data_IF_391445218419
#
_entry.id   IF_391445218419
#
_cell.length_a   1.000
_cell.length_b   1.000
_cell.length_c   1.000
_cell.angle_alpha   90.00
_cell.angle_beta   90.00
_cell.angle_gamma   90.00
#
_symmetry.space_group_name_H-M   'P 1'
#
loop_
_entity.id
_entity.type
_entity.pdbx_description
1 polymer ?
#
# COMPACT_ATOMS: atom_id res chain seq x y z
N UNK A 1 -25.24 -20.35 5.69
CA UNK A 1 -23.82 -19.66 6.05
C UNK A 1 -24.01 -18.02 5.74
N UNK A 2 -23.82 -17.28 6.05
CA UNK A 2 -24.00 -15.63 5.69
C UNK A 2 -22.64 -15.53 4.80
N UNK A 3 -22.90 -14.42 3.27
CA UNK A 3 -22.22 -14.23 2.91
C UNK A 3 -21.36 -13.50 3.32
N UNK A 4 -19.97 -13.49 2.96
CA UNK A 4 -18.94 -12.98 3.46
C UNK A 4 -18.66 -11.50 2.68
N UNK A 5 -18.46 -10.06 3.19
CA UNK A 5 -18.79 -9.50 2.88
C UNK A 5 -16.93 -9.08 2.31
N UNK A 6 -16.94 -8.70 0.98
CA UNK A 6 -15.50 -8.19 0.39
C UNK A 6 -15.13 -7.08 0.72
N UNK A 7 -13.90 -6.80 1.04
CA UNK A 7 -12.76 -5.10 1.84
C UNK A 7 -12.27 -5.53 0.37
N UNK A 8 -12.12 -4.32 -0.51
CA UNK A 8 -11.09 -3.66 -1.39
C UNK A 8 -10.11 -2.91 0.05
N UNK A 9 -8.75 -3.26 -0.73
CA UNK A 9 -7.77 -2.25 0.24
C UNK A 9 -7.14 -1.95 -1.21
N UNK A 10 -6.99 -0.88 -1.82
CA UNK A 10 -6.46 0.30 -2.25
C UNK A 10 -5.00 0.85 -1.87
N UNK A 11 -3.40 0.42 -1.68
CA UNK A 11 -2.98 0.59 -1.18
C UNK A 11 -1.64 1.26 -1.69
N UNK A 12 -0.26 2.12 -2.04
CA UNK A 12 0.93 1.96 -2.43
C UNK A 12 2.01 2.16 -1.33
N UNK A 13 2.98 1.16 -1.65
CA UNK A 13 4.08 0.97 -0.82
C UNK A 13 4.72 2.09 -0.44
N UNK A 14 4.42 3.39 -0.74
CA UNK A 14 5.09 4.49 -1.03
C UNK A 14 4.64 5.57 0.61
N UNK A 15 3.21 4.94 0.74
CA UNK A 15 2.55 5.47 2.00
C UNK A 15 2.82 4.63 3.31
N UNK A 16 3.64 5.15 4.06
CA UNK A 16 3.36 4.71 5.73
C UNK A 16 1.85 4.26 6.21
N UNK A 17 0.98 4.71 6.01
CA UNK A 17 0.20 4.85 6.48
C UNK A 17 -1.19 3.51 6.15
N UNK A 18 -0.68 3.29 5.01
CA UNK A 18 -1.21 2.32 4.06
C UNK A 18 -0.62 0.93 4.44
N UNK A 19 0.67 0.82 4.90
CA UNK A 19 1.22 -0.24 5.68
C UNK A 19 0.37 -0.59 6.93
N UNK A 20 0.42 0.58 7.88
CA UNK A 20 -0.52 0.17 9.11
C UNK A 20 -1.76 -0.25 9.07
N UNK A 21 -2.54 0.41 8.02
CA UNK A 21 -4.29 -0.13 7.76
C UNK A 21 -3.93 -1.42 6.86
N UNK A 22 -2.82 -2.07 5.87
CA UNK A 22 -2.67 -2.99 5.43
C UNK A 22 -2.36 -4.21 6.72
N UNK A 23 -1.37 -4.07 7.65
CA UNK A 23 -1.36 -4.63 8.69
C UNK A 23 -2.48 -5.26 9.94
N UNK A 24 -3.08 -3.98 10.01
CA UNK A 24 -4.72 -4.42 11.30
C UNK A 24 -5.94 -5.01 9.94
N UNK A 25 -5.98 -4.67 9.04
CA UNK A 25 -7.18 -5.44 7.99
C UNK A 25 -6.31 -6.74 8.03
N UNK A 26 -5.69 -7.01 7.61
CA UNK A 26 -4.62 -8.45 8.12
C UNK A 26 -4.95 -9.04 9.50
N UNK A 27 -4.65 -8.41 10.03
CA UNK A 27 -4.69 -8.70 11.75
C UNK A 27 -6.49 -9.64 11.72
N UNK A 28 -7.03 -8.93 11.19
CA UNK A 28 -8.57 -9.76 11.16
C UNK A 28 -9.22 -10.31 10.41
N UNK A 29 -8.73 -10.51 9.50
CA UNK A 29 -8.50 -11.47 8.05
C UNK A 29 -9.38 -12.34 8.92
N UNK A 30 -8.83 -12.94 9.47
CA UNK A 30 -9.70 -14.24 10.39
C UNK A 30 -10.49 -14.15 11.44
N UNK A 31 -10.77 -13.05 11.77
CA UNK A 31 -11.59 -12.76 12.99
C UNK A 31 -12.83 -12.38 13.01
N UNK A 32 -13.00 -11.85 11.24
CA UNK A 32 -14.37 -10.79 10.58
C UNK A 32 -14.56 -11.77 9.41
N UNK A 33 -15.91 -11.91 9.49
CA UNK A 33 -16.47 -12.48 8.28
C UNK A 33 -16.26 -11.96 6.82
N UNK A 34 -14.69 -11.61 6.81
CA UNK A 34 -14.62 -10.47 5.67
C UNK A 34 -14.18 -11.35 4.28
N UNK A 35 -13.39 -10.92 3.00
CA UNK A 35 -12.60 -11.39 2.57
C UNK A 35 -12.46 -10.42 1.71
N UNK A 36 -11.15 -10.37 2.07
CA UNK A 36 -9.83 -9.17 1.84
C UNK A 36 -9.26 -9.07 0.43
N UNK A 37 -9.43 -8.32 -0.59
CA UNK A 37 -8.87 -8.42 -1.86
C UNK A 37 -8.08 -6.94 -1.94
N UNK A 38 -6.82 -7.06 -2.19
CA UNK A 38 -5.47 -6.28 -1.75
C UNK A 38 -5.65 -5.97 -3.69
N UNK A 39 -5.45 -4.25 -3.47
CA UNK A 39 -5.37 -3.48 -4.91
C UNK A 39 -4.17 -2.49 -5.25
N UNK A 40 -2.95 -3.21 -5.69
CA UNK A 40 -1.75 -2.15 -5.66
C UNK A 40 -2.31 -0.67 -6.56
N UNK A 41 -2.14 0.45 -6.05
CA UNK A 41 -2.53 0.98 -6.70
C UNK A 41 -1.42 2.46 -6.60
N UNK A 42 -1.39 3.40 -7.34
CA UNK A 42 -0.53 4.57 -7.27
C UNK A 42 -1.09 5.59 -6.89
N UNK A 43 -0.31 5.96 -5.83
CA UNK A 43 -0.80 7.21 -4.59
C UNK A 43 0.08 8.46 -5.60
N UNK A 44 0.68 8.47 -6.20
CA UNK A 44 1.56 9.60 -7.19
C UNK A 44 0.08 10.02 -8.62
N UNK A 45 0.01 8.94 -8.83
CA UNK A 45 -1.76 9.08 -9.93
C UNK A 45 -3.06 9.65 -9.47
N UNK A 46 -3.21 9.29 -8.10
CA UNK A 46 -4.30 9.45 -6.94
C UNK A 46 -4.11 11.26 -6.94
N UNK A 47 -2.90 11.65 -6.37
CA UNK A 47 -2.87 13.36 -6.28
C UNK A 47 -2.92 14.15 -7.61
N UNK A 48 -2.10 13.29 -8.31
CA UNK A 48 -2.25 14.21 -9.73
C UNK A 48 -3.52 14.68 -10.23
N UNK A 49 -4.68 13.30 -10.02
CA UNK A 49 -6.15 13.44 -10.59
C UNK A 49 -7.05 14.27 -9.56
N UNK A 50 -6.58 14.49 -8.47
CA UNK A 50 -7.18 15.03 -7.35
C UNK A 50 -6.81 16.53 -7.20
N UNK A 51 -5.30 16.67 -7.70
CA UNK A 51 -4.62 18.05 -7.80
C UNK A 51 -4.47 18.56 -6.41
N UNK A 52 -4.44 17.03 -5.21
CA UNK A 52 -3.74 16.78 -3.73
C UNK A 52 -2.40 17.42 -4.01
N UNK A 53 -1.29 17.67 -3.10
CA UNK A 53 -0.21 17.67 -2.69
C UNK A 53 0.12 16.64 -1.79
N UNK A 54 1.43 16.18 -1.50
CA UNK A 54 1.71 15.41 -0.35
C UNK A 54 2.23 16.38 0.61
N UNK A 55 1.19 15.88 1.93
CA UNK A 55 1.55 16.93 3.09
C UNK A 55 2.58 16.96 3.71
N UNK A 56 3.52 16.15 3.36
CA UNK A 56 5.00 16.50 4.04
C UNK A 56 5.93 17.64 3.24
N UNK A 57 5.10 18.10 2.29
CA UNK A 57 5.71 19.72 1.46
C UNK A 57 4.92 20.99 2.11
N UNK A 58 3.67 20.90 3.36
CA UNK A 58 3.72 22.00 3.99
C UNK A 58 4.43 21.85 5.31
N UNK A 59 5.46 22.04 5.74
CA UNK A 59 6.76 21.77 7.44
C UNK A 59 5.56 21.52 7.93
N UNK A 60 4.66 22.23 8.56
CA UNK A 60 4.21 21.96 9.94
C UNK A 60 3.39 20.79 10.10
N UNK A 61 2.56 20.24 8.65
CA UNK A 61 1.92 19.28 8.23
C UNK A 61 3.39 17.66 8.29
N UNK A 62 4.49 18.13 7.82
CA UNK A 62 5.44 17.15 8.04
C UNK A 62 6.30 16.74 9.33
N UNK A 63 5.78 18.19 9.75
CA UNK A 63 7.21 17.35 11.55
C UNK A 63 5.96 17.03 12.49
N UNK A 64 5.07 17.05 11.77
CA UNK A 64 3.58 16.75 12.79
C UNK A 64 3.31 14.92 12.11
N UNK A 65 3.48 14.48 10.63
CA UNK A 65 3.47 13.52 10.44
C UNK A 65 4.30 12.49 10.69
N UNK A 66 6.03 13.13 10.99
CA UNK A 66 6.80 12.08 11.60
C UNK A 66 6.68 11.91 12.75
N UNK A 67 6.14 12.59 13.81
CA UNK A 67 5.65 11.85 15.36
C UNK A 67 4.41 11.17 15.36
N UNK A 68 3.64 11.43 14.03
CA UNK A 68 2.48 10.59 14.32
C UNK A 68 2.85 9.00 13.84
N UNK A 69 3.43 9.15 12.62
CA UNK A 69 4.44 7.66 12.24
C UNK A 69 4.80 7.13 13.49
N UNK A 70 5.56 7.75 14.41
CA UNK A 70 6.52 6.98 15.69
C UNK A 70 5.49 6.65 16.68
N UNK A 71 4.35 7.36 17.06
CA UNK A 71 3.23 7.38 17.68
C UNK A 71 2.35 5.77 17.31
N UNK A 72 2.25 5.79 16.24
CA UNK A 72 1.38 4.79 15.53
C UNK A 72 2.50 3.58 15.03
N UNK A 73 3.58 3.51 14.58
CA UNK A 73 4.09 2.57 14.82
C UNK A 73 4.74 1.61 16.28
N UNK A 74 4.58 2.47 17.51
CA UNK A 74 4.52 1.92 18.59
C UNK A 74 2.77 1.19 18.95
N UNK A 75 1.62 2.04 18.51
CA UNK A 75 0.53 1.64 18.95
C UNK A 75 0.07 0.40 18.49
N UNK A 76 0.08 0.58 16.59
CA UNK A 76 0.25 -0.62 15.88
C UNK A 76 1.18 -1.90 16.08
N UNK A 77 2.34 -1.46 16.48
CA UNK A 77 3.41 -2.69 16.63
C UNK A 77 3.88 -3.16 15.40
N UNK A 78 4.16 -2.12 14.33
CA UNK A 78 4.35 -2.33 13.31
C UNK A 78 5.71 -1.43 13.25
N UNK A 79 6.72 -2.04 12.80
CA UNK A 79 8.43 -1.32 12.80
C UNK A 79 8.82 -0.44 11.92
N UNK A 80 7.59 0.33 12.31
CA UNK A 80 7.69 1.61 11.19
C UNK A 80 8.54 2.89 11.63
N UNK A 81 9.67 3.14 10.60
CA UNK A 81 10.24 4.08 10.93
C UNK A 81 11.03 5.04 9.63
N UNK A 82 10.77 6.30 9.99
CA UNK A 82 11.26 7.47 8.74
C UNK A 82 12.45 6.79 8.12
N UNK A 83 12.33 7.12 6.70
CA UNK A 83 13.72 7.06 5.63
C UNK A 83 14.37 8.38 6.27
N UNK A 84 15.70 7.73 6.28
CA UNK A 84 16.90 9.37 6.57
C UNK A 84 16.35 10.19 5.54
N UNK A 85 16.65 10.03 4.49
CA UNK A 85 15.74 10.84 3.17
C UNK A 85 14.89 10.57 2.61
N UNK A 86 13.48 11.33 3.46
CA UNK A 86 12.33 11.16 3.02
C UNK A 86 12.18 11.69 1.92
N UNK A 87 12.36 12.74 1.44
CA UNK A 87 12.09 13.52 0.12
C UNK A 87 12.48 12.87 -0.90
N UNK A 88 14.27 12.40 -0.85
CA UNK A 88 14.61 11.33 -1.89
C UNK A 88 13.70 10.69 -2.08
N UNK A 89 13.74 9.57 -1.23
CA UNK A 89 13.32 8.37 -1.26
C UNK A 89 11.48 8.26 -1.66
N UNK A 90 10.62 9.39 -1.11
CA UNK A 90 9.13 9.17 -1.10
C UNK A 90 8.57 9.88 -2.15
N UNK A 91 9.34 11.39 -2.69
CA UNK A 91 9.08 12.27 -3.40
C UNK A 91 9.81 11.73 -4.45
N UNK A 92 11.02 12.31 -4.87
CA UNK A 92 12.20 11.99 -6.11
C UNK A 92 11.60 10.76 -6.50
N UNK A 93 12.00 9.48 -5.69
CA UNK A 93 11.92 8.22 -6.27
C UNK A 93 10.90 8.00 -6.37
N UNK A 94 9.96 7.97 -5.75
CA UNK A 94 9.06 7.12 -6.44
C UNK A 94 8.48 5.88 -5.89
N UNK A 95 7.59 5.38 -6.06
CA UNK A 95 7.22 3.57 -5.97
C UNK A 95 6.70 2.93 -7.00
N UNK A 96 6.55 3.43 -8.37
CA UNK A 96 6.09 3.02 -9.85
C UNK A 96 6.36 1.88 -10.14
N UNK A 97 7.82 1.55 -10.06
CA UNK A 97 8.37 0.20 -10.53
C UNK A 97 8.13 -0.70 -9.04
N UNK A 98 7.76 -0.52 -7.88
CA UNK A 98 7.41 -1.44 -6.95
C UNK A 98 5.98 -1.32 -7.06
N UNK A 99 5.02 -0.85 -7.33
CA UNK A 99 3.68 -1.00 -7.93
C UNK A 99 3.41 -1.75 -8.80
N UNK A 100 3.87 -1.20 -10.00
CA UNK A 100 3.93 -2.49 -11.12
C UNK A 100 4.40 -3.91 -11.01
N UNK A 101 5.46 -4.06 -9.83
CA UNK A 101 5.79 -5.22 -9.59
C UNK A 101 4.75 -5.87 -9.06
N UNK A 102 4.46 -4.89 -7.88
CA UNK A 102 3.47 -5.94 -7.40
C UNK A 102 2.08 -6.02 -8.34
N UNK A 103 1.62 -5.26 -8.95
CA UNK A 103 0.27 -5.50 -10.28
C UNK A 103 0.73 -6.51 -10.62
N UNK A 104 2.03 -6.74 -11.66
CA UNK A 104 2.36 -8.27 -12.40
C UNK A 104 2.18 -9.42 -10.96
N UNK A 105 2.79 -9.43 -10.25
CA UNK A 105 2.44 -10.45 -8.74
C UNK A 105 0.94 -10.64 -9.07
N UNK A 106 0.05 -9.61 -8.39
CA UNK A 106 -1.49 -9.42 -8.33
C UNK A 106 -2.23 -10.35 -9.74
N UNK A 107 -1.49 -10.30 -10.92
CA UNK A 107 -1.84 -10.91 -12.03
C UNK A 107 -1.91 -12.52 -12.19
N UNK A 108 -0.79 -12.66 -11.75
CA UNK A 108 -0.03 -14.06 -12.11
C UNK A 108 -0.01 -14.73 -11.02
N UNK A 109 0.68 -14.64 -9.90
CA UNK A 109 0.79 -14.78 -8.53
C UNK A 109 0.45 -14.39 -7.37
N UNK A 110 -1.05 -14.54 -7.29
CA UNK A 110 -1.68 -13.46 -6.18
C UNK A 110 -1.21 -14.13 -4.79
N UNK A 111 -1.33 -15.44 -4.63
CA UNK A 111 -0.57 -16.12 -3.28
C UNK A 111 1.16 -15.47 -2.96
N UNK A 112 1.29 -14.72 -3.39
CA UNK A 112 2.54 -13.95 -2.86
C UNK A 112 2.23 -12.84 -2.82
N UNK A 113 1.25 -11.53 -3.20
CA UNK A 113 0.54 -10.15 -3.37
C UNK A 113 1.16 -9.82 -1.66
N UNK A 114 0.80 -10.29 -0.78
CA UNK A 114 0.51 -10.19 0.77
C UNK A 114 1.69 -9.88 1.25
N UNK A 115 2.70 -11.53 0.40
CA UNK A 115 4.11 -11.25 1.68
C UNK A 115 4.94 -10.03 0.81
N UNK A 116 5.31 -10.06 -0.61
CA UNK A 116 6.01 -9.07 -1.22
C UNK A 116 5.43 -8.06 -0.79
N UNK A 117 4.23 -7.32 -1.05
CA UNK A 117 3.76 -5.97 -0.31
C UNK A 117 4.35 -5.38 1.00
N UNK A 118 4.37 -6.15 1.79
CA UNK A 118 5.16 -6.33 3.23
C UNK A 118 6.85 -6.09 3.34
N UNK A 119 7.18 -7.04 2.32
CA UNK A 119 8.88 -6.83 2.58
C UNK A 119 9.06 -5.72 1.57
N UNK A 120 8.35 -5.01 0.87
CA UNK A 120 8.48 -3.88 0.16
C UNK A 120 8.16 -2.51 1.35
N UNK A 121 7.57 -2.44 1.99
CA UNK A 121 6.99 -1.60 3.05
C UNK A 121 8.25 -1.80 4.18
N UNK A 122 8.87 -3.16 4.16
CA UNK A 122 9.98 -3.54 5.09
C UNK A 122 10.97 -2.61 4.82
N UNK A 123 11.31 -2.53 3.70
CA UNK A 123 12.55 -2.01 2.96
C UNK A 123 12.19 -0.75 3.13
N UNK A 124 11.55 -0.52 2.42
CA UNK A 124 11.73 1.35 2.49
C UNK A 124 11.24 2.00 4.03
N UNK A 125 10.19 1.38 4.74
CA UNK A 125 9.76 2.62 6.11
C UNK A 125 10.34 1.63 7.30
N UNK A 126 11.48 0.33 7.60
CA UNK A 126 12.09 -0.20 8.52
C UNK A 126 13.67 -0.46 8.40
N UNK A 127 14.02 -0.64 7.06
CA UNK A 127 15.08 -1.09 6.28
C UNK A 127 15.89 0.37 5.99
N UNK A 128 15.06 1.16 5.33
CA UNK A 128 15.48 2.49 4.82
C UNK A 128 16.82 1.75 3.08
N UNK A 129 16.33 1.25 2.45
CA UNK A 129 16.58 0.30 1.63
C UNK A 129 15.88 0.42 -0.07
N UNK A 130 16.28 0.53 -0.75
CA UNK A 130 15.60 0.68 -1.91
C UNK A 130 14.01 -0.07 -2.32
N UNK A 131 13.43 0.39 -3.26
CA UNK A 131 12.39 -0.45 -3.50
C UNK A 131 12.07 0.34 -5.15
N UNK A 132 13.37 0.74 -6.21
CA UNK A 132 12.55 1.09 -7.59
C UNK A 132 13.73 0.32 -8.22
N UNK A 133 14.83 -0.12 -7.78
CA UNK A 133 15.69 -1.06 -8.48
C UNK A 133 15.33 -2.48 -9.05
N UNK A 134 15.40 -3.41 -10.02
CA UNK A 134 14.89 -4.21 -10.29
C UNK A 134 15.36 -5.78 -9.08
N UNK A 135 16.60 -5.35 -8.47
CA UNK A 135 17.18 -5.67 -7.50
C UNK A 135 16.66 -6.19 -6.16
N UNK A 136 16.09 -4.69 -5.88
CA UNK A 136 15.77 -4.75 -4.77
C UNK A 136 14.05 -5.25 -4.97
N UNK A 137 13.64 -5.17 -5.65
CA UNK A 137 12.30 -5.84 -6.13
C UNK A 137 12.32 -7.20 -6.02
N UNK A 138 13.64 -7.99 -6.45
CA UNK A 138 13.40 -9.55 -6.70
C UNK A 138 14.05 -9.74 -5.08
N UNK A 139 14.50 -8.90 -4.22
CA UNK A 139 15.74 -9.06 -2.84
C UNK A 139 14.19 -9.86 -1.81
N UNK A 140 12.94 -8.73 -2.28
CA UNK A 140 11.75 -8.02 -1.58
C UNK A 140 10.75 -9.57 -1.31
N UNK A 141 10.82 -10.47 -2.81
CA UNK A 141 10.02 -11.37 -3.79
C UNK A 141 10.90 -12.36 -2.81
N UNK A 142 12.31 -12.63 -2.73
CA UNK A 142 13.06 -13.96 -2.60
C UNK A 142 12.34 -13.81 -1.02
N UNK A 143 12.62 -12.42 -0.28
CA UNK A 143 12.56 -12.64 1.52
C UNK A 143 10.50 -12.88 1.70
N UNK A 144 10.05 -12.74 0.93
CA UNK A 144 8.31 -13.67 0.98
C UNK A 144 8.66 -14.80 0.73
N UNK A 145 9.69 -15.33 0.74
CA UNK A 145 9.56 -16.74 0.08
C UNK A 145 9.06 -17.00 -1.20
N UNK A 146 8.85 -16.34 -2.23
CA UNK A 146 8.63 -16.38 -3.88
C UNK A 146 10.12 -16.82 -4.22
N UNK A 147 9.71 -17.94 -5.59
CA UNK A 147 10.59 -18.72 -6.02
C UNK A 147 11.14 -17.70 -7.03
N UNK A 148 12.37 -17.61 -7.59
CA UNK A 148 13.48 -16.69 -8.00
C UNK A 148 12.93 -16.78 -9.82
N UNK A 149 12.11 -18.00 -10.03
CA UNK A 149 11.68 -17.67 -11.52
C UNK A 149 10.85 -17.24 -11.95
N UNK A 150 9.71 -17.15 -11.08
CA UNK A 150 8.29 -16.24 -10.61
C UNK A 150 8.71 -15.19 -10.49
N UNK A 151 9.45 -14.87 -9.37
CA UNK A 151 9.79 -13.34 -9.12
C UNK A 151 10.53 -12.55 -10.34
N UNK A 152 11.62 -13.48 -11.63
CA UNK A 152 12.04 -12.50 -12.63
C UNK A 152 11.23 -12.67 -13.34
N UNK A 153 10.18 -13.54 -13.77
CA UNK A 153 9.24 -13.60 -14.64
C UNK A 153 7.82 -12.31 -14.36
N UNK A 154 7.76 -12.33 -13.41
CA UNK A 154 6.84 -10.63 -12.68
C UNK A 154 7.67 -9.56 -13.22
N UNK A 155 8.75 -9.60 -12.57
CA UNK A 155 9.67 -8.36 -13.25
C UNK A 155 9.81 -8.52 -14.41
N UNK A 156 10.00 -8.69 -15.07
CA UNK A 156 9.92 -8.77 -16.96
C UNK A 156 8.90 -8.30 -17.12
N UNK A 157 7.14 -8.43 -16.86
CA UNK A 157 6.20 -7.92 -16.80
C UNK A 157 5.48 -6.83 -16.26
N UNK A 158 6.54 -5.87 -15.76
CA UNK A 158 6.19 -4.89 -14.88
C UNK A 158 6.14 -3.89 -16.07
N UNK A 159 6.81 -4.00 -16.99
CA UNK A 159 6.69 -2.90 -18.38
C UNK A 159 5.58 -3.34 -19.47
N UNK A 160 5.22 -4.13 -19.37
CA UNK A 160 4.15 -4.74 -20.19
C UNK A 160 2.84 -3.55 -20.36
N UNK A 161 2.85 -3.28 -21.71
CA UNK A 161 1.08 -2.96 -21.40
C UNK A 161 -0.24 -3.38 -20.62
N UNK A 162 -0.19 -4.34 -20.12
CA UNK A 162 -1.15 -5.17 -19.70
C UNK A 162 -0.91 -4.60 -17.93
N UNK A 163 0.21 -4.62 -17.37
CA UNK A 163 -0.02 -4.52 -16.26
C UNK A 163 0.30 -2.99 -16.32
N UNK A 164 0.84 -2.13 -16.85
CA UNK A 164 0.25 -0.75 -16.92
C UNK A 164 -0.79 -0.63 -16.91
N UNK A 165 -1.41 -1.26 -17.90
CA UNK A 165 -3.20 -0.55 -18.07
C UNK A 165 -3.76 -1.07 -16.33
N UNK A 166 -3.46 -2.89 -15.91
CA UNK A 166 -4.29 -2.91 -14.58
C UNK A 166 -3.83 -2.20 -13.74
N UNK A 167 -2.65 -1.71 -13.42
CA UNK A 167 -1.88 -0.64 -12.15
C UNK A 167 -3.11 0.96 -12.61
N UNK A 168 -2.96 1.12 -13.44
CA UNK A 168 -3.84 2.40 -13.98
C UNK A 168 -5.63 2.24 -13.43
N UNK A 169 -6.61 1.06 -13.83
CA UNK A 169 -7.23 0.65 -13.19
C UNK A 169 -7.64 0.82 -11.76
N UNK A 170 -6.86 0.02 -11.28
CA UNK A 170 -6.66 -0.21 -9.94
C UNK A 170 -6.84 1.28 -9.26
N UNK A 171 -6.02 2.07 -9.89
CA UNK A 171 -6.00 3.81 -9.28
C UNK A 171 -7.08 4.59 -9.60
N UNK A 172 -7.54 4.34 -10.61
CA UNK A 172 -8.80 4.95 -11.25
C UNK A 172 -10.29 4.66 -10.57
N UNK A 173 -10.44 3.35 -10.60
CA UNK A 173 -11.28 2.58 -9.01
C UNK A 173 -11.01 3.32 -7.65
N UNK A 174 -10.27 3.06 -7.30
CA UNK A 174 -9.84 4.17 -5.91
C UNK A 174 -10.11 5.23 -5.99
N UNK A 175 -10.09 6.24 -7.33
CA UNK A 175 -11.07 7.54 -7.47
C UNK A 175 -12.32 7.48 -7.65
N UNK A 176 -12.57 6.41 -8.26
CA UNK A 176 -14.61 6.27 -8.44
C UNK A 176 -15.39 6.09 -6.75
N UNK A 177 -14.30 5.74 -6.02
CA UNK A 177 -14.87 5.20 -4.55
C UNK A 177 -14.36 6.67 -3.91
N UNK A 178 -14.12 7.47 -4.08
CA UNK A 178 -13.73 8.89 -3.64
C UNK A 178 -12.46 8.94 -2.49
N UNK A 179 -11.42 7.59 -3.33
CA UNK A 179 -10.40 8.16 -2.20
C UNK A 179 -9.67 9.24 -2.29
N UNK A 180 -9.04 9.95 -1.29
CA UNK A 180 -8.45 11.31 -1.51
C UNK A 180 -7.55 10.68 -0.31
N UNK A 181 -6.07 11.18 -0.90
CA UNK A 181 -4.77 10.84 -0.20
C UNK A 181 -4.46 11.06 0.97
N UNK A 182 -3.84 10.45 2.06
CA UNK A 182 -3.54 10.24 3.47
C UNK A 182 -3.07 11.28 4.12
N UNK A 183 -4.03 12.40 4.60
CA UNK A 183 -4.39 12.50 5.88
C UNK A 183 -5.34 12.67 6.42
N UNK A 184 -6.30 12.00 6.98
CA UNK A 184 -7.29 12.30 7.84
C UNK A 184 -7.06 12.44 9.05
N UNK A 185 -7.57 13.66 9.73
CA UNK A 185 -7.30 13.93 11.10
C UNK A 185 -7.96 13.08 11.96
N UNK A 186 -7.66 12.28 12.98
CA UNK A 186 -8.67 11.70 14.05
C UNK A 186 -9.07 10.50 13.75
N UNK A 187 -9.92 10.13 12.68
CA UNK A 187 -10.35 8.88 12.62
C UNK A 187 -10.55 8.39 11.21
N UNK A 188 -10.41 6.91 10.56
CA UNK A 188 -10.23 6.51 9.33
C UNK A 188 -8.97 6.31 8.83
N UNK A 189 -8.55 5.59 8.67
CA UNK A 189 -7.15 4.89 8.24
C UNK A 189 -8.01 4.32 6.31
N UNK A 190 -7.02 5.24 5.51
CA UNK A 190 -7.53 4.36 4.47
C UNK A 190 -8.62 3.41 4.26
N UNK A 191 -9.52 3.14 3.96
CA UNK A 191 -10.54 1.86 3.68
C UNK A 191 -11.70 3.01 3.07
N UNK A 192 -11.51 2.88 0.89
CA UNK A 192 -13.21 2.95 0.85
C UNK A 192 -13.91 1.78 1.19
N UNK A 193 -14.07 1.22 2.29
CA UNK A 193 -14.99 1.40 2.95
C UNK A 193 -16.10 1.70 2.51
N UNK A 194 -17.22 1.99 1.66
CA UNK A 194 -18.63 2.23 2.15
C UNK A 194 -18.73 1.98 3.58
N UNK A 195 -18.28 2.08 4.73
CA UNK A 195 -18.69 2.32 6.04
C UNK A 195 -20.28 3.23 5.87
N UNK A 196 -20.93 3.71 5.28
CA UNK A 196 -22.29 3.31 5.60
C UNK A 196 -23.13 2.57 5.76
N UNK A 197 -23.01 2.07 7.14
CA UNK A 197 -23.20 1.20 8.13
C UNK A 197 -22.50 -0.14 8.25
N UNK A 198 -21.93 -0.23 8.74
CA UNK A 198 -21.44 -0.87 10.23
C UNK A 198 -21.50 -0.51 11.46
N UNK A 199 -22.70 0.11 11.36
CA UNK A 199 -23.58 -0.04 12.91
C UNK A 199 -23.35 -1.17 13.17
N UNK A 200 -23.36 -1.69 13.94
CA UNK A 200 -23.34 -2.69 15.40
C UNK A 200 -24.58 -2.28 15.74
N UNK A 201 -26.09 -2.58 14.74
CA UNK A 201 -27.17 -2.92 15.69
C UNK A 201 -26.87 -4.05 16.52
N UNK A 202 -26.55 -3.86 18.11
CA UNK A 202 -27.32 -4.86 19.02
C UNK A 202 -28.24 -4.31 19.01
N UNK A 203 -29.64 -5.02 18.17
CA UNK A 203 -30.95 -5.72 18.87
C UNK A 203 -31.22 -6.85 17.82
#
# INVERSE_FOLDING_TARGET
>A
MSKRKVLELFYDVVSPYSWLGFEVLLRYKNIWNVDIHLHPALLGGVMHATGNSPPAMVPKKGAYMAKDVERLSEFYQVPLRQPSNFFQVVIKKGSLSAMRFLTAIQMSHPEFLEGVSRELWQRIWSEDKDITEPESLLQAAKKAGMPEDLAQKSLSLMTSPEVKTRLKENTEKALEYGVICSVCYGEFVFLSCRFRQIQYKRD
#
